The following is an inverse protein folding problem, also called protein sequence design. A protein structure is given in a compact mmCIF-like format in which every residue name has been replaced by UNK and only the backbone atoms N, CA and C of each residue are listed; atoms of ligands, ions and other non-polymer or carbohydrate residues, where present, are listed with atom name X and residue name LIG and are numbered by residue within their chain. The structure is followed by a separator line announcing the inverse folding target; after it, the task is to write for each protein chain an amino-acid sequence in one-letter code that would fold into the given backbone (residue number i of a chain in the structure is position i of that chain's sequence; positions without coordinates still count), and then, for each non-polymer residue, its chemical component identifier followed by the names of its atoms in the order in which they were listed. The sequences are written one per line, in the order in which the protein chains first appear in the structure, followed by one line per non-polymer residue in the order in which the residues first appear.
data_IF_888400744472
#
_entry.id   IF_888400744472
#
_cell.length_a   1.000
_cell.length_b   1.000
_cell.length_c   1.000
_cell.angle_alpha   90.00
_cell.angle_beta   90.00
_cell.angle_gamma   90.00
#
_symmetry.space_group_name_H-M   'P 1'
#
loop_
_entity.id
_entity.type
_entity.pdbx_description
1 polymer ?
#
# COMPACT_ATOMS: atom_id res chain seq x y z
N UNK A 1 15.10 1.52 -2.45
CA UNK A 1 16.41 1.10 -2.92
C UNK A 1 15.88 0.33 -4.27
N UNK A 2 16.09 0.70 -5.38
CA UNK A 2 15.61 0.52 -6.69
C UNK A 2 15.28 -0.86 -6.96
N UNK A 3 16.39 -1.33 -6.58
CA UNK A 3 16.27 -2.89 -6.60
C UNK A 3 15.61 -3.49 -5.96
N UNK A 4 15.00 -3.16 -4.76
CA UNK A 4 14.42 -3.46 -3.54
C UNK A 4 12.70 -3.36 -4.21
N UNK A 5 12.59 -2.36 -5.35
CA UNK A 5 11.38 -2.01 -5.98
C UNK A 5 11.29 -2.98 -7.02
N UNK A 6 12.39 -2.77 -7.66
CA UNK A 6 11.69 -3.97 -8.84
C UNK A 6 11.92 -5.21 -8.40
N UNK A 7 11.77 -5.90 -7.73
CA UNK A 7 11.74 -6.71 -7.02
C UNK A 7 10.54 -7.03 -6.51
N UNK A 8 10.16 -6.01 -5.73
CA UNK A 8 8.65 -6.17 -5.10
C UNK A 8 7.30 -6.04 -6.35
N UNK A 9 8.00 -5.16 -7.74
CA UNK A 9 6.71 -4.59 -8.46
C UNK A 9 7.20 -6.27 -9.61
N UNK A 10 8.54 -7.24 -9.86
CA UNK A 10 8.22 -8.11 -10.43
C UNK A 10 7.33 -9.40 -9.31
N UNK A 11 7.57 -9.66 -8.32
CA UNK A 11 6.42 -10.10 -7.55
C UNK A 11 5.21 -9.57 -7.50
N UNK A 12 4.67 -8.60 -7.57
CA UNK A 12 3.39 -7.85 -7.30
C UNK A 12 2.84 -8.22 -9.02
N UNK A 13 3.63 -8.68 -10.25
CA UNK A 13 3.46 -8.85 -11.27
C UNK A 13 3.04 -10.44 -11.73
N UNK A 14 3.67 -11.14 -10.67
CA UNK A 14 3.56 -12.59 -11.14
C UNK A 14 2.70 -12.87 -9.54
N UNK A 15 2.62 -12.61 -8.88
CA UNK A 15 1.86 -12.76 -7.48
C UNK A 15 0.32 -13.33 -7.72
N UNK A 16 -0.05 -14.55 -7.08
CA UNK A 16 -1.29 -14.98 -6.99
C UNK A 16 -1.97 -13.71 -5.81
N UNK A 17 -3.21 -13.81 -5.59
CA UNK A 17 -4.36 -13.41 -4.74
C UNK A 17 -4.00 -13.37 -3.53
N UNK A 18 -3.02 -14.73 -2.69
CA UNK A 18 -3.08 -15.14 -1.49
C UNK A 18 -1.69 -14.20 -1.29
N UNK A 19 -0.80 -13.87 -2.05
CA UNK A 19 0.60 -13.29 -1.79
C UNK A 19 0.50 -12.18 -1.62
N UNK A 20 -0.69 -11.65 -2.64
CA UNK A 20 -0.81 -10.27 -2.48
C UNK A 20 -1.59 -9.70 -0.93
N UNK A 21 -2.76 -10.59 -0.78
CA UNK A 21 -3.40 -10.53 0.38
C UNK A 21 -2.27 -10.53 1.37
N UNK A 22 -1.48 -11.70 1.85
CA UNK A 22 0.00 -11.38 2.63
C UNK A 22 0.56 -9.89 2.66
N UNK A 23 1.36 -9.18 1.35
CA UNK A 23 1.88 -8.40 1.64
C UNK A 23 1.43 -6.78 2.31
N UNK A 24 -0.52 -7.28 1.66
CA UNK A 24 -1.13 -5.96 2.25
C UNK A 24 -1.30 -6.49 3.71
N UNK A 25 -1.32 -7.64 4.54
CA UNK A 25 -1.23 -7.94 5.29
C UNK A 25 0.01 -7.34 6.70
N UNK A 26 0.60 -7.62 5.68
CA UNK A 26 2.02 -7.70 6.36
C UNK A 26 2.08 -5.68 6.43
N UNK A 27 1.95 -4.94 5.67
CA UNK A 27 2.06 -3.80 5.42
C UNK A 27 1.15 -2.89 6.46
N UNK A 28 0.04 -3.33 6.53
CA UNK A 28 -1.03 -3.18 7.99
C UNK A 28 -0.52 -3.50 9.19
N UNK A 29 -0.09 -4.85 9.06
CA UNK A 29 0.19 -4.77 10.47
C UNK A 29 1.79 -4.20 11.04
N UNK A 30 2.70 -3.68 10.27
CA UNK A 30 3.11 -2.81 10.34
C UNK A 30 2.99 -1.40 10.67
N UNK A 31 1.82 -0.88 10.18
CA UNK A 31 0.89 0.33 10.54
C UNK A 31 0.52 0.05 12.28
N UNK A 32 0.18 -0.81 12.21
CA UNK A 32 -0.40 -0.86 13.06
C UNK A 32 0.14 -1.43 14.44
N UNK A 33 0.82 -1.74 14.62
CA UNK A 33 2.25 -1.81 15.36
C UNK A 33 3.06 -0.47 15.70
N UNK A 34 2.86 0.64 14.77
CA UNK A 34 3.45 1.96 15.16
C UNK A 34 1.93 2.48 15.23
N UNK A 35 0.76 2.36 15.82
CA UNK A 35 -0.36 3.23 15.59
C UNK A 35 -0.20 4.56 16.09
N UNK A 36 0.35 4.70 17.59
CA UNK A 36 0.26 5.65 18.04
C UNK A 36 0.89 6.86 17.33
N UNK A 37 2.18 6.22 16.40
CA UNK A 37 2.88 7.17 15.74
C UNK A 37 1.99 7.81 14.13
N UNK A 38 1.58 6.89 13.36
CA UNK A 38 0.96 6.88 12.63
C UNK A 38 -0.58 7.95 12.98
N UNK A 39 -1.51 7.39 13.66
CA UNK A 39 -2.08 8.31 14.32
C UNK A 39 -2.06 9.89 14.49
N UNK A 40 -0.78 10.07 15.48
CA UNK A 40 -0.08 11.37 15.57
C UNK A 40 -0.29 12.06 13.64
N UNK A 41 0.57 11.39 12.92
CA UNK A 41 0.46 12.27 11.74
C UNK A 41 -0.56 12.43 10.90
N UNK A 42 -2.01 11.71 11.33
CA UNK A 42 -3.23 11.77 10.92
C UNK A 42 -3.71 12.66 11.42
N UNK A 43 -3.70 12.83 13.03
CA UNK A 43 -4.22 14.24 13.82
C UNK A 43 -3.58 15.71 13.38
N UNK A 44 -2.70 15.48 12.76
CA UNK A 44 -1.68 17.06 12.70
C UNK A 44 -1.85 16.61 10.94
N UNK A 45 -2.37 16.09 10.06
CA UNK A 45 -2.37 16.54 8.40
C UNK A 45 -1.38 16.54 8.02
N UNK A 46 -0.65 15.30 8.39
CA UNK A 46 1.21 15.00 8.02
C UNK A 46 0.92 13.49 7.30
N UNK A 47 -0.57 13.10 6.96
CA UNK A 47 -0.76 12.22 6.00
C UNK A 47 0.26 11.87 5.01
N UNK A 48 0.42 13.27 4.10
CA UNK A 48 1.03 13.13 3.06
C UNK A 48 2.76 12.73 2.76
N UNK A 49 3.39 12.55 4.23
CA UNK A 49 4.05 11.77 4.55
C UNK A 49 4.29 10.21 4.08
N UNK A 50 3.11 9.84 4.68
CA UNK A 50 2.71 8.26 4.61
C UNK A 50 2.54 8.31 2.72
N UNK A 51 1.99 9.24 2.35
CA UNK A 51 1.89 9.17 0.84
C UNK A 51 3.10 9.02 0.14
N UNK A 52 3.53 9.83 0.25
CA UNK A 52 4.89 9.97 -0.49
C UNK A 52 5.82 8.99 -0.26
N UNK A 53 6.18 8.39 1.14
CA UNK A 53 6.81 7.52 1.21
C UNK A 53 6.78 6.07 0.60
N UNK A 54 4.96 5.59 0.01
CA UNK A 54 4.57 4.72 -0.50
C UNK A 54 4.55 5.13 -1.56
N UNK A 55 4.69 6.02 -2.57
CA UNK A 55 4.61 6.75 -3.90
C UNK A 55 6.87 6.18 -4.36
N UNK A 56 6.85 6.54 -3.39
CA UNK A 56 8.67 6.55 -3.44
C UNK A 56 9.34 4.81 -3.69
N UNK A 57 8.68 4.20 -3.05
CA UNK A 57 8.93 2.92 -2.82
C UNK A 57 8.00 2.11 -3.74
N UNK A 58 6.78 2.00 -3.72
CA UNK A 58 5.67 1.42 -4.66
C UNK A 58 5.44 1.99 -6.19
N UNK A 59 5.61 3.18 -6.45
CA UNK A 59 4.87 3.82 -6.93
C UNK A 59 5.58 4.00 -8.46
N UNK A 60 5.24 4.54 -9.78
CA UNK A 60 6.42 4.65 -10.32
C UNK A 60 7.86 4.97 -10.31
N UNK A 61 8.80 4.63 -11.13
CA UNK A 61 10.27 4.94 -10.98
C UNK A 61 10.40 5.66 -12.74
N UNK A 62 11.42 6.14 -13.09
CA UNK A 62 11.52 6.98 -13.97
C UNK A 62 11.94 6.13 -15.12
N UNK A 63 12.53 4.84 -14.87
CA UNK A 63 12.87 3.50 -15.96
C UNK A 63 11.41 2.85 -16.32
N UNK A 64 10.46 2.66 -15.83
CA UNK A 64 9.29 1.77 -16.51
C UNK A 64 8.79 3.02 -17.83
N UNK A 65 8.08 1.24 -17.93
CA UNK A 65 7.29 1.84 -19.57
C UNK A 65 5.54 2.85 -18.77
N UNK A 66 4.99 3.10 -19.75
CA UNK A 66 3.55 3.92 -19.24
C UNK A 66 3.01 3.01 -18.72
N UNK A 67 2.65 1.72 -19.17
CA UNK A 67 1.65 0.87 -18.57
C UNK A 67 1.47 0.24 -17.02
N UNK A 68 3.60 -0.04 -16.83
CA UNK A 68 3.96 -0.22 -15.55
C UNK A 68 3.62 0.66 -14.68
N UNK A 69 3.73 2.27 -15.05
CA UNK A 69 4.25 3.44 -13.83
C UNK A 69 2.05 3.58 -14.20
N UNK A 70 1.26 3.53 -14.63
CA UNK A 70 0.19 3.47 -14.65
C UNK A 70 -0.71 2.30 -13.17
N UNK A 71 -0.29 1.51 -13.84
CA UNK A 71 -0.43 0.22 -12.85
C UNK A 71 -0.29 0.25 -11.44
N UNK A 72 1.28 0.77 -11.25
CA UNK A 72 2.07 1.11 -10.04
C UNK A 72 1.37 2.40 -9.46
N UNK A 73 1.03 3.35 -10.09
CA UNK A 73 0.79 4.64 -9.70
C UNK A 73 -1.04 4.22 -8.79
N UNK A 74 -2.13 3.37 -9.52
CA UNK A 74 -2.78 2.90 -9.54
C UNK A 74 -3.02 2.19 -7.85
N UNK A 75 -2.08 1.35 -7.96
CA UNK A 75 -1.53 0.76 -6.80
C UNK A 75 -0.86 1.54 -5.36
N UNK A 76 -0.37 2.49 -5.60
CA UNK A 76 0.40 3.19 -4.73
C UNK A 76 -0.49 3.74 -3.66
N UNK A 77 -1.81 5.15 -4.75
CA UNK A 77 -2.61 5.72 -4.35
C UNK A 77 -3.56 5.14 -3.68
N UNK A 78 -3.87 3.70 -4.07
CA UNK A 78 -4.97 2.65 -3.42
C UNK A 78 -4.85 1.93 -2.26
N UNK A 79 -3.52 2.13 -1.87
CA UNK A 79 -2.99 1.32 -0.61
C UNK A 79 -2.97 2.39 0.33
N UNK A 80 -2.35 3.92 -0.30
CA UNK A 80 -2.19 5.07 0.44
C UNK A 80 -3.80 5.37 1.00
N UNK A 81 -4.71 5.39 0.06
CA UNK A 81 -6.47 5.38 0.27
C UNK A 81 -6.92 4.85 1.67
N UNK A 82 -6.69 3.56 0.94
CA UNK A 82 -7.48 2.24 2.16
C UNK A 82 -6.40 2.51 3.41
N UNK A 83 -5.38 2.97 3.64
CA UNK A 83 -4.70 3.58 4.81
C UNK A 83 -5.27 4.63 5.44
N UNK A 84 -5.33 6.09 4.80
CA UNK A 84 -5.97 6.84 5.59
C UNK A 84 -7.52 6.84 5.52
N UNK A 85 -8.40 5.57 5.22
CA UNK A 85 -9.58 5.96 5.34
C UNK A 85 -9.81 4.88 6.65
N UNK A 86 -8.77 3.77 7.04
CA UNK A 86 -8.45 3.14 7.96
C UNK A 86 -8.19 3.84 9.05
N UNK A 87 -6.82 4.64 9.06
CA UNK A 87 -6.90 6.03 9.91
C UNK A 87 -8.17 6.86 10.50
N UNK A 88 -9.26 7.16 9.47
CA UNK A 88 -9.82 7.60 10.00
C UNK A 88 -11.19 7.06 11.01
N UNK A 89 -10.90 5.95 10.62
CA UNK A 89 -12.00 4.71 11.77
C UNK A 89 -10.68 4.27 13.03
N UNK A 90 -10.20 5.00 13.24
CA UNK A 90 -9.39 4.72 14.11
C UNK A 90 -8.29 3.41 14.21
N UNK A 91 -7.78 2.66 13.21
CA UNK A 91 -7.30 1.65 13.11
C UNK A 91 -7.95 0.74 13.83
N UNK A 92 -9.27 0.46 13.23
CA UNK A 92 -9.87 -0.56 14.52
C UNK A 92 -9.97 -2.12 13.28
N UNK A 93 -9.80 -1.79 12.25
CA UNK A 93 -10.16 -2.59 11.03
C UNK A 93 -9.02 -3.61 11.04
N UNK A 94 -9.87 -5.11 11.01
CA UNK A 94 -8.31 -6.36 10.55
C UNK A 94 -7.56 -6.62 9.47
N UNK A 95 -6.54 -6.35 9.74
CA UNK A 95 -5.91 -6.46 8.08
C UNK A 95 -6.17 -7.70 7.46
N UNK A 96 -6.91 -8.98 8.26
CA UNK A 96 -7.01 -9.84 7.55
C UNK A 96 -8.31 -10.05 6.98
N UNK A 97 -9.15 -9.39 7.23
CA UNK A 97 -10.39 -9.21 6.54
C UNK A 97 -9.91 -8.24 5.05
N UNK A 98 -9.28 -8.39 4.86
CA UNK A 98 -8.65 -7.53 3.15
C UNK A 98 -9.01 -8.73 1.43
N UNK A 99 -8.99 -9.78 2.28
CA UNK A 99 -10.05 -10.62 1.00
C UNK A 99 -11.28 -10.13 1.04
N UNK A 100 -12.34 -9.53 1.76
CA UNK A 100 -13.55 -9.62 1.40
C UNK A 100 -13.45 -8.14 1.08
N UNK A 101 -12.56 -7.27 1.19
CA UNK A 101 -12.54 -5.84 1.14
C UNK A 101 -11.95 -5.58 -0.26
N UNK A 102 -10.92 -6.62 -0.92
CA UNK A 102 -10.24 -6.54 -2.33
C UNK A 102 -10.73 -7.92 -2.89
N UNK A 103 -11.89 -7.59 -3.92
CA UNK A 103 -12.36 -8.93 -4.87
C UNK A 103 -11.18 -9.05 -5.49
N UNK A 104 -10.91 -10.28 -5.78
CA UNK A 104 -9.80 -11.12 -6.93
C UNK A 104 -10.67 -10.02 -8.32
N UNK A 105 -8.56 -9.89 -8.66
CA UNK A 105 -8.82 -9.26 -9.89
C UNK A 105 -8.78 -7.38 -10.14
N UNK A 106 -9.38 -6.75 -8.95
CA UNK A 106 -9.05 -5.45 -8.58
C UNK A 106 -8.10 -5.03 -8.86
N UNK A 107 -6.94 -5.55 -8.03
CA UNK A 107 -5.74 -4.68 -8.31
C UNK A 107 -5.19 -4.82 -9.52
N UNK A 108 -5.09 -6.18 -9.38
CA UNK A 108 -4.42 -6.40 -10.78
C UNK A 108 -5.17 -6.28 -12.52
#
# INVERSE_FOLDING_TARGET
DQKLINEWAKKFESTHDSELHNVFASLFQHYKEHEDFYMMLYRNDLTYLIRDTICRRIGPQPEMNDNESYRLAFLAYGIYGWIREWMSRGMNDIPEDLNEIFPNGLIL
#
